data_IF_323322628774
#
_entry.id   IF_323322628774
#
_cell.length_a   1.000
_cell.length_b   1.000
_cell.length_c   1.000
_cell.angle_alpha   90.00
_cell.angle_beta   90.00
_cell.angle_gamma   90.00
#
_symmetry.space_group_name_H-M   'P 1'
#
loop_
_entity.id
_entity.type
_entity.pdbx_description
1 polymer ?
#
# COMPACT_ATOMS: atom_id res chain seq x y z
N UNK A 1 -3.56 9.61 -11.99
CA UNK A 1 -3.52 8.77 -10.94
C UNK A 1 -1.92 8.06 -10.45
N UNK A 2 -1.50 8.03 -9.41
CA UNK A 2 -0.06 7.92 -9.27
C UNK A 2 0.39 6.36 -9.88
N UNK A 3 1.46 6.48 -10.69
CA UNK A 3 1.82 5.07 -11.20
C UNK A 3 3.57 5.51 -10.67
N UNK A 4 3.64 3.93 -10.20
CA UNK A 4 4.60 3.47 -9.71
C UNK A 4 6.02 3.87 -10.11
N UNK A 5 6.18 4.29 -11.68
CA UNK A 5 7.28 4.63 -12.23
C UNK A 5 7.54 5.74 -11.88
N UNK A 6 6.72 6.74 -11.37
CA UNK A 6 6.62 8.16 -11.30
C UNK A 6 7.65 8.39 -9.93
N UNK A 7 7.19 7.27 -8.57
CA UNK A 7 8.07 6.89 -7.43
C UNK A 7 9.43 6.86 -8.04
N UNK A 8 9.75 5.97 -8.91
CA UNK A 8 11.04 5.16 -9.54
C UNK A 8 11.91 7.13 -9.75
N UNK A 9 11.04 7.27 -10.13
CA UNK A 9 12.23 8.66 -11.47
C UNK A 9 12.02 9.78 -9.88
N UNK A 10 10.87 9.71 -9.35
CA UNK A 10 11.04 10.74 -8.05
C UNK A 10 12.84 10.55 -7.12
N UNK A 11 12.50 8.80 -6.81
CA UNK A 11 13.77 8.26 -5.95
C UNK A 11 15.00 8.44 -6.64
N UNK A 12 15.18 8.13 -8.03
CA UNK A 12 16.30 8.66 -9.16
C UNK A 12 17.05 9.91 -8.82
N UNK A 13 16.02 11.18 -8.51
CA UNK A 13 16.78 12.25 -8.00
C UNK A 13 17.93 12.12 -6.78
N UNK A 14 17.64 11.60 -6.01
CA UNK A 14 18.01 11.45 -4.38
C UNK A 14 17.61 12.72 -3.73
N UNK A 15 17.27 13.77 -4.22
CA UNK A 15 16.94 14.40 -3.81
C UNK A 15 15.55 14.92 -2.98
N UNK A 16 14.17 14.23 -3.26
CA UNK A 16 12.81 14.78 -3.41
C UNK A 16 12.29 13.77 -2.34
N UNK A 17 11.74 14.10 -1.00
CA UNK A 17 11.41 13.65 0.02
C UNK A 17 9.90 13.24 -0.17
N UNK A 18 9.09 12.00 0.15
CA UNK A 18 7.67 12.04 -0.57
C UNK A 18 6.67 11.70 0.71
N UNK A 19 6.00 12.55 1.12
CA UNK A 19 4.18 12.00 1.47
C UNK A 19 3.37 11.92 0.81
N UNK A 20 2.77 10.37 0.57
CA UNK A 20 2.11 9.47 -0.14
C UNK A 20 0.87 9.51 0.93
N UNK A 21 -0.44 9.47 0.35
CA UNK A 21 -1.78 8.85 1.20
C UNK A 21 -2.25 7.72 0.48
N UNK A 22 -1.70 6.84 0.86
CA UNK A 22 -2.32 4.94 0.17
C UNK A 22 -3.36 4.60 0.69
N UNK A 23 -4.49 4.72 -0.83
CA UNK A 23 -5.49 4.08 -0.55
C UNK A 23 -6.27 3.37 -0.26
N UNK A 24 -6.09 2.71 1.13
CA UNK A 24 -6.56 1.23 1.79
C UNK A 24 -7.61 1.16 1.29
N UNK A 25 -8.71 1.65 1.70
CA UNK A 25 -10.00 1.39 0.89
C UNK A 25 -10.47 1.41 -0.42
N UNK A 26 -9.43 1.89 -1.03
CA UNK A 26 -9.89 1.12 -2.89
C UNK A 26 -9.29 0.34 -3.75
N UNK A 27 -7.89 0.12 -2.63
CA UNK A 27 -7.23 -0.99 -2.77
C UNK A 27 -7.94 -2.80 -1.95
N UNK A 28 -8.40 -2.57 -0.95
CA UNK A 28 -9.54 -3.49 -0.38
C UNK A 28 -11.02 -3.72 -1.09
N UNK A 29 -11.24 -2.70 -1.95
CA UNK A 29 -12.53 -2.74 -2.97
C UNK A 29 -12.20 -3.35 -3.79
N UNK A 30 -11.04 -2.93 -4.70
CA UNK A 30 -10.77 -3.82 -5.65
C UNK A 30 -10.54 -5.76 -5.53
N UNK A 31 -9.63 -5.73 -4.30
CA UNK A 31 -9.79 -7.15 -3.95
C UNK A 31 -10.23 -8.13 -3.45
N UNK A 32 -11.61 -7.56 -2.83
CA UNK A 32 -12.52 -8.25 -1.99
C UNK A 32 -13.33 -8.89 -3.51
N UNK A 33 -13.26 -8.92 -4.29
CA UNK A 33 -14.13 -9.59 -5.19
C UNK A 33 -13.59 -11.25 -5.33
N UNK A 34 -14.45 -11.86 -5.32
CA UNK A 34 -14.76 -13.14 -4.70
C UNK A 34 -13.65 -14.11 -5.53
N UNK A 35 -13.35 -14.13 -7.10
CA UNK A 35 -12.38 -14.52 -7.63
C UNK A 35 -11.64 -13.65 -8.66
N UNK A 36 -10.51 -13.92 -8.78
CA UNK A 36 -9.36 -12.68 -9.65
C UNK A 36 -9.90 -13.09 -11.13
N UNK A 37 -10.65 -13.85 -11.69
CA UNK A 37 -11.72 -13.46 -13.09
C UNK A 37 -12.69 -12.48 -12.93
N UNK A 38 -13.10 -11.99 -11.61
CA UNK A 38 -14.15 -11.30 -11.69
C UNK A 38 -13.55 -10.05 -12.01
N UNK A 39 -12.15 -9.60 -11.89
CA UNK A 39 -11.73 -8.29 -11.88
C UNK A 39 -11.68 -7.38 -13.11
N UNK A 40 -12.13 -6.37 -13.68
CA UNK A 40 -11.95 -6.09 -14.73
C UNK A 40 -10.78 -6.11 -15.25
N UNK A 41 -10.30 -5.93 -16.08
CA UNK A 41 -8.57 -5.79 -16.82
C UNK A 41 -8.67 -4.71 -16.71
N UNK A 42 -9.30 -3.53 -17.02
CA UNK A 42 -8.57 -1.73 -16.58
C UNK A 42 -8.40 -1.65 -15.06
N UNK A 43 -9.09 -2.59 -14.00
CA UNK A 43 -8.62 -2.55 -12.84
C UNK A 43 -7.29 -3.00 -12.66
N UNK A 44 -6.84 -4.07 -13.22
CA UNK A 44 -5.75 -5.07 -13.55
C UNK A 44 -4.72 -4.32 -13.43
N UNK A 45 -4.92 -3.57 -15.05
CA UNK A 45 -3.83 -2.75 -15.96
C UNK A 45 -3.57 -1.38 -14.69
N UNK A 46 -4.24 -0.37 -14.15
CA UNK A 46 -4.23 0.26 -13.02
C UNK A 46 -3.60 -0.37 -12.09
N UNK A 47 -4.01 -1.65 -11.43
CA UNK A 47 -3.27 -1.93 -10.54
C UNK A 47 -1.87 -2.51 -10.49
N UNK A 48 -1.69 -2.95 -11.87
CA UNK A 48 0.37 -3.21 -12.75
C UNK A 48 0.44 -1.75 -12.32
N UNK A 49 0.20 -0.65 -13.10
CA UNK A 49 0.73 0.84 -12.71
C UNK A 49 1.01 1.26 -11.55
N UNK A 50 -0.17 0.80 -10.66
CA UNK A 50 0.19 1.45 -9.14
C UNK A 50 1.26 0.78 -8.66
N UNK A 51 1.52 -0.21 -8.45
CA UNK A 51 2.02 -1.01 -7.86
C UNK A 51 3.61 -0.76 -9.04
N UNK A 52 3.45 -1.19 -10.31
CA UNK A 52 5.18 -1.41 -10.73
C UNK A 52 4.72 -2.90 -11.08
N UNK A 53 4.18 -3.83 -10.39
CA UNK A 53 4.80 -5.29 -11.30
C UNK A 53 3.06 -5.74 -11.52
N UNK A 54 2.91 -7.10 -12.00
CA UNK A 54 2.00 -7.83 -11.94
C UNK A 54 2.05 -9.18 -10.77
N UNK A 55 3.55 -8.92 -10.20
CA UNK A 55 3.25 -10.21 -9.23
C UNK A 55 2.11 -9.69 -8.11
N UNK A 56 1.63 -8.68 -7.35
CA UNK A 56 0.81 -7.58 -6.91
C UNK A 56 -0.07 -9.01 -6.47
N UNK A 57 -0.54 -9.69 -7.44
CA UNK A 57 -2.18 -10.62 -7.42
C UNK A 57 -1.18 -11.79 -6.18
N UNK A 58 -0.67 -12.49 -6.38
CA UNK A 58 -0.01 -13.34 -5.82
C UNK A 58 0.12 -12.83 -4.20
N UNK A 59 0.28 -11.56 -4.06
CA UNK A 59 0.63 -11.06 -2.54
C UNK A 59 -0.99 -10.53 -1.60
N UNK A 60 -1.81 -10.69 -2.55
CA UNK A 60 -3.69 -10.71 -2.40
C UNK A 60 -4.75 -11.96 -2.12
N UNK A 61 -3.96 -12.56 -2.88
CA UNK A 61 -4.90 -14.03 -3.47
C UNK A 61 -4.03 -15.57 -2.99
N UNK A 62 -5.04 -16.27 -2.17
CA UNK A 62 -4.17 -17.54 -1.89
C UNK A 62 -5.30 -18.52 -2.42
N UNK A 63 -4.61 -19.84 -2.76
CA UNK A 63 -5.46 -20.98 -3.34
C UNK A 63 -5.96 -21.64 -1.70
N UNK A 64 -7.07 -22.16 -1.47
CA UNK A 64 -7.98 -22.72 -0.80
C UNK A 64 -8.89 -23.69 -1.05
N UNK A 65 -8.79 -24.81 -0.12
CA UNK A 65 -9.29 -25.78 -0.88
C UNK A 65 -10.83 -25.87 -0.44
N UNK A 66 -11.61 -26.20 -1.17
CA UNK A 66 -13.25 -26.12 -0.98
C UNK A 66 -13.73 -27.44 -1.53
N UNK A 67 -15.23 -27.56 -0.84
CA UNK A 67 -15.72 -28.93 -1.32
C UNK A 67 -16.15 -28.67 -2.70
N UNK A 68 -15.49 -27.80 -3.67
CA UNK A 68 -16.05 -28.14 -5.00
C UNK A 68 -14.47 -28.38 -5.67
N UNK A 69 -13.21 -28.46 -4.95
CA UNK A 69 -12.10 -27.98 -5.50
C UNK A 69 -11.79 -26.70 -5.24
N UNK A 70 -10.02 -26.75 -5.67
CA UNK A 70 -8.66 -25.20 -5.42
C UNK A 70 -9.84 -24.23 -5.92
N UNK A 71 -9.92 -23.34 -5.04
CA UNK A 71 -10.73 -21.54 -5.44
C UNK A 71 -9.59 -21.20 -5.05
N UNK A 72 -9.63 -20.11 -6.01
CA UNK A 72 -8.37 -18.78 -5.24
C UNK A 72 -9.56 -17.62 -4.71
N UNK A 73 -8.93 -17.31 -3.65
CA UNK A 73 -9.73 -16.73 -2.66
C UNK A 73 -9.04 -15.11 -2.18
N UNK A 74 -8.98 -13.75 -2.04
CA UNK A 74 -8.47 -12.97 -1.37
C UNK A 74 -8.29 -13.14 0.28
N UNK A 75 -7.41 -12.73 0.01
CA UNK A 75 -6.38 -12.64 1.57
C UNK A 75 -6.89 -11.77 2.48
N UNK A 76 -7.76 -11.87 3.92
CA UNK A 76 -8.09 -10.58 4.38
C UNK A 76 -6.69 -9.85 5.00
N UNK A 77 -6.87 -8.55 4.38
CA UNK A 77 -5.81 -7.60 4.92
C UNK A 77 -6.50 -6.30 5.51
N UNK A 78 -5.87 -6.09 6.90
CA UNK A 78 -5.82 -5.02 7.30
C UNK A 78 -5.19 -3.71 6.83
N UNK A 79 -6.20 -2.89 6.81
CA UNK A 79 -5.25 -1.22 6.82
C UNK A 79 -3.63 -1.33 7.26
N UNK A 80 -3.53 -1.38 7.94
CA UNK A 80 -1.65 -1.75 8.70
C UNK A 80 -1.31 -2.75 7.66
N UNK A 81 -1.46 -3.67 7.45
CA UNK A 81 -1.10 -4.85 6.35
C UNK A 81 -0.34 -4.28 5.16
N UNK A 82 -1.49 -3.95 4.42
CA UNK A 82 -1.28 -3.01 3.74
C UNK A 82 -0.39 -2.09 3.11
N UNK A 83 -0.80 -0.66 3.93
CA UNK A 83 0.00 0.21 4.46
C UNK A 83 1.78 -0.15 4.85
N UNK A 84 2.01 -1.20 5.03
CA UNK A 84 3.08 -2.06 5.51
C UNK A 84 3.93 -3.09 4.22
N UNK A 85 2.84 -3.44 3.65
CA UNK A 85 3.29 -3.95 2.16
C UNK A 85 3.55 -2.93 1.33
N UNK A 86 3.05 -1.74 0.84
CA UNK A 86 3.21 -0.75 0.02
C UNK A 86 4.76 -0.13 0.68
N UNK A 87 4.76 0.14 1.52
CA UNK A 87 6.11 0.57 2.88
C UNK A 87 7.17 -0.15 2.14
N UNK A 88 7.17 -1.76 2.16
CA UNK A 88 8.42 -2.58 1.73
C UNK A 88 8.85 -2.14 0.25
N UNK A 89 7.74 -1.97 -0.74
CA UNK A 89 8.02 -1.85 -2.13
C UNK A 89 9.00 -0.34 -1.76
N UNK A 90 8.55 0.94 -1.42
CA UNK A 90 8.78 1.95 -1.44
C UNK A 90 10.24 2.02 -0.99
N UNK A 91 10.77 1.02 0.39
CA UNK A 91 12.36 0.77 0.45
C UNK A 91 12.89 0.44 -0.84
N UNK A 92 12.41 -0.24 -1.34
CA UNK A 92 13.46 -0.66 -2.75
C UNK A 92 13.76 -0.05 -3.66
N UNK A 93 13.51 1.47 -3.34
CA UNK A 93 13.84 2.82 -4.59
C UNK A 93 13.72 3.87 -3.35
N UNK A 94 13.45 4.18 -2.52
CA UNK A 94 14.41 4.85 -1.59
C UNK A 94 15.11 4.37 -0.22
N UNK A 95 16.00 5.01 0.32
CA UNK A 95 16.76 4.52 0.86
C UNK A 95 16.11 4.56 2.63
N UNK A 96 15.21 5.88 3.18
CA UNK A 96 14.14 5.60 4.22
C UNK A 96 13.07 5.51 4.15
N UNK A 97 12.42 4.89 4.95
CA UNK A 97 11.02 5.23 4.52
C UNK A 97 10.41 4.79 6.33
N UNK A 98 9.61 5.78 6.51
CA UNK A 98 9.14 5.56 8.26
C UNK A 98 7.86 4.38 8.50
N UNK A 99 7.19 4.20 9.33
CA UNK A 99 6.60 3.59 9.46
C UNK A 99 4.95 3.88 9.13
N UNK A 100 3.94 2.75 8.69
CA UNK A 100 2.97 3.63 7.96
C UNK A 100 1.93 4.30 8.94
N UNK A 101 1.53 4.98 8.97
CA UNK A 101 0.31 5.89 9.85
C UNK A 101 -1.03 5.45 8.91
N UNK A 102 -1.99 4.30 9.73
CA UNK A 102 -3.21 4.49 9.38
C UNK A 102 -4.31 5.52 10.38
N UNK A 103 -4.79 6.17 9.66
CA UNK A 103 -5.63 7.19 9.41
C UNK A 103 -7.28 6.73 9.54
N UNK A 104 -7.95 6.67 10.40
CA UNK A 104 -9.15 6.44 10.56
C UNK A 104 -10.26 7.65 10.54
N UNK A 105 -11.83 7.16 10.35
CA UNK A 105 -12.68 8.14 10.96
C UNK A 105 -12.92 7.83 11.82
N UNK A 106 -14.17 9.06 12.53
CA UNK A 106 -14.42 8.79 13.95
C UNK A 106 -15.40 7.66 14.57
N UNK A 107 -15.46 6.50 13.34
CA UNK A 107 -16.08 5.01 13.84
C UNK A 107 -14.57 4.40 13.83
N UNK A 108 -13.82 4.91 13.95
CA UNK A 108 -12.11 3.88 13.46
C UNK A 108 -12.42 3.29 12.45
N UNK A 109 -13.05 3.35 11.17
CA UNK A 109 -13.22 2.68 9.89
C UNK A 109 -11.42 3.01 9.74
N UNK A 110 -10.99 2.13 8.69
CA UNK A 110 -9.30 2.56 7.70
C UNK A 110 -10.38 3.43 6.91
N UNK A 111 -9.61 4.64 6.40
CA UNK A 111 -9.70 5.60 5.36
C UNK A 111 -8.36 5.25 4.51
N UNK A 112 -7.26 5.69 4.85
CA UNK A 112 -5.75 5.57 4.18
C UNK A 112 -4.93 5.74 5.14
N UNK A 113 -3.51 5.10 4.55
CA UNK A 113 -2.53 5.20 5.05
C UNK A 113 -1.31 6.30 4.86
N UNK A 114 -0.72 6.95 5.71
CA UNK A 114 0.56 7.88 5.31
C UNK A 114 1.51 7.56 5.64
N UNK A 115 2.04 7.69 4.13
CA UNK A 115 4.00 6.87 4.10
C UNK A 115 4.38 8.07 3.74
N UNK A 116 5.91 8.08 4.22
CA UNK A 116 6.92 8.82 4.65
C UNK A 116 7.99 8.03 3.84
N UNK A 117 8.70 8.69 2.56
CA UNK A 117 9.79 7.80 2.13
C UNK A 117 10.94 9.07 1.45
N UNK A 118 12.32 8.99 1.89
CA UNK A 118 12.84 9.93 1.04
C UNK A 118 14.60 9.48 1.19
N UNK A 119 15.66 9.88 1.17
CA UNK A 119 16.60 9.84 1.04
C UNK A 119 17.38 10.10 2.01
N UNK A 120 17.15 11.44 3.18
CA UNK A 120 17.57 11.59 4.41
C UNK A 120 17.23 11.20 5.54
N UNK A 121 17.99 10.73 6.32
CA UNK A 121 17.67 9.60 7.71
C UNK A 121 17.03 11.23 8.80
N UNK A 122 17.53 11.92 8.18
CA UNK A 122 16.46 13.47 9.54
C UNK A 122 15.21 13.41 9.09
N UNK A 123 15.09 13.30 7.68
CA UNK A 123 13.72 13.42 7.55
C UNK A 123 12.83 12.30 7.72
N UNK A 124 13.13 10.97 7.74
CA UNK A 124 12.24 10.06 8.26
C UNK A 124 12.28 9.95 10.06
N UNK A 125 12.58 10.38 10.73
CA UNK A 125 13.04 10.79 12.00
C UNK A 125 11.71 12.01 12.44
N UNK A 126 11.84 12.55 11.78
CA UNK A 126 10.81 14.01 11.90
C UNK A 126 9.49 13.52 11.70
N UNK A 127 9.34 12.41 10.36
CA UNK A 127 8.17 12.09 10.09
C UNK A 127 7.32 10.89 11.12
N UNK A 128 8.48 10.54 11.66
CA UNK A 128 8.26 9.26 12.37
C UNK A 128 7.74 9.61 13.94
N UNK A 129 8.30 11.22 14.07
CA UNK A 129 7.97 11.77 15.44
C UNK A 129 6.84 12.27 15.49
N UNK A 130 6.08 13.02 14.10
CA UNK A 130 5.09 13.48 13.78
C UNK A 130 4.24 12.52 13.85
N UNK A 131 4.21 10.89 13.10
CA UNK A 131 3.37 10.36 13.15
C UNK A 131 2.87 9.17 14.91
N UNK A 132 4.08 9.43 15.37
CA UNK A 132 4.07 8.69 16.74
C UNK A 132 3.13 9.83 17.82
N UNK A 133 3.03 11.37 17.31
CA UNK A 133 2.38 12.30 18.24
C UNK A 133 0.54 12.05 17.77
N UNK A 134 0.49 11.82 16.50
CA UNK A 134 -0.88 11.87 16.10
C UNK A 134 -1.33 9.85 16.58
N UNK A 135 -0.75 9.32 16.66
CA UNK A 135 -1.14 8.07 17.30
C UNK A 135 -1.19 7.88 18.93
N UNK A 136 -0.85 8.87 19.17
CA UNK A 136 -1.27 8.97 21.17
C UNK A 136 -1.96 10.38 21.54
N UNK A 137 -3.14 10.69 20.25
CA UNK A 137 -3.73 12.02 19.81
C UNK A 137 -5.21 11.32 19.81
N UNK A 138 -4.95 10.15 19.12
CA UNK A 138 -6.13 9.28 18.66
C UNK A 138 -6.48 7.76 19.64
#
# INVERSE_FOLDING_TARGET
>A
QLEWNTLEEIARTGTIEVFLNFPVMAINRNVRRRRTEDIPSSVKERMDRFWGTKDWMAEFFEEEQTLFGPETVPIGQSGKELGQRFRNRMKEIFRHCAVPLLMTNSKNAPLYCLIFAGHNATGVRIAEDIFKKFLRMG
#
